data_IF_430061178738
#
_entry.id   IF_430061178738
#
_cell.length_a   1.000
_cell.length_b   1.000
_cell.length_c   1.000
_cell.angle_alpha   90.00
_cell.angle_beta   90.00
_cell.angle_gamma   90.00
#
_symmetry.space_group_name_H-M   'P 1'
#
loop_
_entity.id
_entity.type
_entity.pdbx_description
1 polymer ?
#
# COMPACT_ATOMS: atom_id res chain seq x y z
N UNK A 1 -3.54 16.15 0.54
CA UNK A 1 -2.51 16.28 0.49
C UNK A 1 -1.35 15.59 0.87
N UNK A 2 -1.14 16.34 1.63
CA UNK A 2 0.22 15.87 2.78
C UNK A 2 0.43 14.37 2.65
N UNK A 3 -0.48 13.58 2.68
CA UNK A 3 0.24 11.84 3.17
C UNK A 3 0.41 11.13 1.53
N UNK A 4 -0.16 12.11 0.45
CA UNK A 4 0.11 11.42 -0.74
C UNK A 4 1.72 12.08 -1.28
N UNK A 5 1.64 13.27 -0.90
CA UNK A 5 3.17 14.02 -1.13
C UNK A 5 4.24 13.09 -0.15
N UNK A 6 3.80 12.46 1.34
CA UNK A 6 5.29 12.05 1.46
C UNK A 6 5.55 10.70 1.15
N UNK A 7 3.75 9.77 0.41
CA UNK A 7 3.99 8.38 -0.42
C UNK A 7 4.71 8.86 -1.84
N UNK A 8 4.79 9.88 -2.27
CA UNK A 8 5.22 10.37 -4.06
C UNK A 8 7.37 10.15 -3.44
N UNK A 9 7.34 10.89 -2.44
CA UNK A 9 8.60 10.47 -1.81
C UNK A 9 9.23 9.35 -1.98
N UNK A 10 8.29 8.63 -0.91
CA UNK A 10 8.84 7.21 -0.26
C UNK A 10 8.89 6.03 -1.59
N UNK A 11 8.25 5.94 -2.12
CA UNK A 11 8.23 5.51 -3.49
C UNK A 11 9.20 6.07 -4.61
N UNK A 12 10.17 7.17 -4.54
CA UNK A 12 10.91 7.61 -5.17
C UNK A 12 12.48 7.17 -4.34
N UNK A 13 12.99 5.36 -4.92
CA UNK A 13 14.13 4.88 -4.45
C UNK A 13 15.70 5.70 -4.09
N UNK A 14 15.56 6.39 -5.46
CA UNK A 14 16.83 6.86 -6.34
C UNK A 14 17.11 8.19 -4.69
N UNK A 15 16.40 8.60 -3.55
CA UNK A 15 16.15 9.89 -2.63
C UNK A 15 16.49 9.60 -1.42
N UNK A 16 16.48 8.03 -1.02
CA UNK A 16 16.07 7.32 0.14
C UNK A 16 17.52 7.88 1.02
N UNK A 17 18.34 7.55 0.86
CA UNK A 17 19.74 7.61 1.20
C UNK A 17 19.79 9.55 1.82
N UNK A 18 19.32 10.23 0.87
CA UNK A 18 19.09 11.50 1.37
C UNK A 18 17.99 11.37 2.55
N UNK A 19 16.84 11.23 2.28
CA UNK A 19 15.93 10.81 3.59
C UNK A 19 16.05 10.82 4.46
N UNK A 20 16.87 9.64 5.13
CA UNK A 20 17.67 9.41 5.94
C UNK A 20 18.81 10.22 6.40
N UNK A 21 19.99 10.98 5.44
CA UNK A 21 20.90 11.82 6.00
C UNK A 21 19.65 12.82 6.98
N UNK A 22 18.50 13.27 6.28
CA UNK A 22 18.24 14.29 6.73
C UNK A 22 17.19 13.96 7.89
N UNK A 23 16.37 12.66 8.22
CA UNK A 23 16.12 12.47 9.34
C UNK A 23 16.57 12.20 9.98
N UNK A 24 18.01 11.89 10.18
CA UNK A 24 19.29 11.37 10.91
C UNK A 24 19.74 12.31 11.70
N UNK A 25 19.66 13.39 11.25
CA UNK A 25 20.02 14.99 12.20
C UNK A 25 19.50 14.74 13.30
N UNK A 26 17.68 14.53 13.66
CA UNK A 26 17.10 14.68 14.74
C UNK A 26 16.38 14.11 15.15
N UNK A 27 15.87 12.44 14.79
CA UNK A 27 15.14 11.23 14.43
C UNK A 27 13.93 11.17 15.44
N UNK A 28 14.48 12.13 17.35
CA UNK A 28 13.64 11.93 17.87
C UNK A 28 12.09 13.15 17.52
N UNK A 29 12.77 14.20 16.80
CA UNK A 29 12.32 15.61 16.53
C UNK A 29 11.13 15.21 15.34
N UNK A 30 11.86 14.16 14.63
CA UNK A 30 11.35 13.95 13.07
C UNK A 30 9.77 13.00 13.40
N UNK A 31 10.33 12.26 14.29
CA UNK A 31 9.73 11.23 14.28
C UNK A 31 8.29 11.13 15.33
N UNK A 32 8.56 12.61 16.15
CA UNK A 32 7.76 12.91 16.97
C UNK A 32 6.34 13.42 16.19
N UNK A 33 7.28 14.59 15.23
CA UNK A 33 6.23 15.54 14.74
C UNK A 33 5.20 14.49 13.55
N UNK A 34 6.14 13.22 12.83
CA UNK A 34 5.21 12.28 12.36
C UNK A 34 4.27 11.68 12.77
N UNK A 35 4.46 11.23 14.22
CA UNK A 35 3.49 10.14 15.30
C UNK A 35 2.34 11.26 15.51
N UNK A 36 2.40 12.85 15.75
CA UNK A 36 1.65 13.60 16.22
C UNK A 36 0.48 14.35 14.71
N UNK A 37 0.84 14.02 13.87
CA UNK A 37 -0.02 14.12 12.30
C UNK A 37 -0.78 12.91 12.64
N UNK A 38 -2.23 13.88 12.10
CA UNK A 38 -3.66 12.75 11.59
C UNK A 38 -3.31 11.94 10.49
N UNK A 39 -2.22 12.61 9.91
CA UNK A 39 -1.79 11.53 8.59
C UNK A 39 -1.00 10.58 8.72
N UNK A 40 -0.26 9.67 9.97
CA UNK A 40 0.44 9.14 10.38
C UNK A 40 0.20 7.59 10.23
N UNK A 41 -1.25 7.47 10.27
CA UNK A 41 -1.95 5.77 9.67
C UNK A 41 -2.55 6.17 8.66
N UNK A 42 -2.78 6.88 7.63
CA UNK A 42 -3.41 7.60 6.52
C UNK A 42 -3.00 5.94 5.25
N UNK A 43 -3.55 5.83 4.99
CA UNK A 43 -3.75 4.21 4.20
C UNK A 43 -2.79 4.34 3.28
N UNK A 44 -2.62 5.80 2.78
CA UNK A 44 -1.63 6.13 1.41
C UNK A 44 -0.07 5.95 1.82
N UNK A 45 0.18 6.20 3.18
CA UNK A 45 1.23 5.80 3.86
C UNK A 45 1.62 4.36 4.23
N UNK A 46 0.37 3.88 4.83
CA UNK A 46 0.54 2.64 5.39
C UNK A 46 0.39 0.89 4.83
N UNK A 47 -0.72 1.55 3.44
CA UNK A 47 -0.95 0.10 2.80
C UNK A 47 0.44 -1.00 1.79
N UNK A 48 1.35 -0.05 1.73
CA UNK A 48 2.42 -0.68 0.74
C UNK A 48 3.59 -1.45 1.43
N UNK A 49 4.89 -1.62 1.15
CA UNK A 49 6.17 -1.88 1.67
C UNK A 49 6.08 -1.34 2.88
N UNK A 50 7.33 -2.32 3.82
CA UNK A 50 7.77 -2.19 4.69
C UNK A 50 8.61 -1.02 4.67
N UNK A 51 9.02 -0.81 3.78
CA UNK A 51 10.08 0.44 3.07
C UNK A 51 8.94 1.50 2.53
N UNK A 52 7.85 1.50 1.87
CA UNK A 52 7.53 2.80 1.74
C UNK A 52 6.26 2.96 2.85
N UNK A 53 6.53 2.37 3.62
CA UNK A 53 5.49 2.60 5.32
C UNK A 53 6.83 3.49 5.74
N UNK A 54 7.94 2.77 6.33
CA UNK A 54 9.39 3.59 7.12
C UNK A 54 9.30 5.04 6.26
N UNK A 55 10.00 4.54 5.01
CA UNK A 55 9.58 6.19 4.41
C UNK A 55 8.91 7.20 4.19
N UNK A 56 7.62 6.51 3.66
CA UNK A 56 6.33 7.21 4.14
C UNK A 56 6.24 8.00 5.65
N UNK A 57 6.70 7.60 6.83
CA UNK A 57 6.75 8.48 8.13
C UNK A 57 7.29 9.11 8.26
N UNK A 58 9.06 8.57 7.80
CA UNK A 58 10.17 9.52 8.18
C UNK A 58 9.94 11.32 7.27
N UNK A 59 9.43 10.72 5.94
CA UNK A 59 8.82 12.09 4.87
C UNK A 59 7.82 13.13 5.71
N UNK A 60 6.79 12.13 6.27
CA UNK A 60 5.65 13.05 6.70
C UNK A 60 5.97 13.56 8.05
N UNK A 61 7.16 13.14 8.97
CA UNK A 61 8.15 13.68 9.74
C UNK A 61 8.54 15.25 9.46
N UNK A 62 9.34 14.97 8.09
CA UNK A 62 10.42 15.95 7.61
C UNK A 62 9.24 17.17 6.86
N UNK A 63 8.22 16.78 6.37
CA UNK A 63 7.29 17.64 5.75
C UNK A 63 7.05 18.31 6.56
N UNK A 64 6.16 17.85 7.87
CA UNK A 64 5.43 18.38 8.97
C UNK A 64 6.63 19.33 10.05
N UNK A 65 7.80 19.53 10.01
CA UNK A 65 8.80 20.00 10.91
C UNK A 65 9.14 21.20 9.47
N UNK A 66 8.84 21.14 7.98
CA UNK A 66 9.58 22.03 7.46
C UNK A 66 8.65 22.98 7.10
N UNK A 67 7.40 22.95 7.57
CA UNK A 67 5.86 23.66 7.46
C UNK A 67 6.48 24.64 8.60
N UNK A 68 7.57 24.67 9.49
CA UNK A 68 8.21 25.74 10.39
C UNK A 68 9.77 26.36 10.81
N UNK A 69 10.15 25.20 10.07
CA UNK A 69 11.43 25.09 9.71
C UNK A 69 11.96 25.52 8.62
N UNK A 70 12.49 27.10 7.68
CA UNK A 70 12.65 26.79 6.67
C UNK A 70 14.18 26.33 6.14
N UNK A 71 15.43 25.78 7.10
CA UNK A 71 16.11 25.11 7.28
C UNK A 71 15.68 23.87 6.17
N UNK A 72 14.97 23.33 7.11
CA UNK A 72 14.16 21.51 6.66
C UNK A 72 13.05 22.05 5.29
N UNK A 73 12.18 23.06 5.27
CA UNK A 73 11.91 23.02 3.83
C UNK A 73 12.93 23.27 2.76
N UNK A 74 13.62 23.91 3.13
CA UNK A 74 15.15 23.93 1.98
C UNK A 74 15.28 22.81 1.39
N UNK A 75 15.62 21.95 2.22
CA UNK A 75 16.40 20.40 1.84
C UNK A 75 14.93 19.53 1.33
N UNK A 76 13.95 19.74 1.90
CA UNK A 76 12.96 19.17 1.17
C UNK A 76 12.62 19.37 -0.30
N UNK A 77 12.64 20.93 -0.55
CA UNK A 77 12.95 21.77 -1.79
C UNK A 77 13.79 20.47 -2.91
N UNK A 78 15.61 20.73 -1.84
CA UNK A 78 16.59 19.90 -2.22
C UNK A 78 16.27 18.38 -3.00
N UNK A 79 15.32 17.49 -1.91
CA UNK A 79 15.21 16.37 -2.48
C UNK A 79 14.19 16.33 -3.71
N UNK A 80 13.04 17.45 -3.88
CA UNK A 80 12.22 17.11 -5.09
C UNK A 80 13.45 17.62 -6.17
N UNK A 81 13.60 18.15 -6.27
CA UNK A 81 14.83 18.73 -7.29
C UNK A 81 15.88 17.37 -7.66
N UNK A 82 16.27 17.02 -6.93
CA UNK A 82 16.95 15.84 -6.52
C UNK A 82 16.05 14.71 -7.26
N UNK A 83 15.37 14.28 -7.02
CA UNK A 83 14.06 12.86 -7.11
C UNK A 83 13.56 13.13 -8.37
N UNK A 84 13.10 14.70 -9.02
CA UNK A 84 12.52 14.81 -10.21
C UNK A 84 13.15 16.03 -10.93
N UNK A 85 14.14 15.90 -11.39
CA UNK A 85 15.16 16.97 -11.78
C UNK A 85 14.08 17.47 -13.03
N UNK A 86 13.59 16.64 -14.14
CA UNK A 86 13.02 17.01 -15.37
C UNK A 86 11.62 17.80 -15.06
N UNK A 87 10.80 17.18 -13.72
CA UNK A 87 9.60 18.13 -12.94
C UNK A 87 9.88 19.38 -12.97
N UNK A 88 10.80 19.30 -11.95
CA UNK A 88 11.29 20.13 -11.19
C UNK A 88 11.71 21.60 -12.43
N UNK A 89 12.62 21.43 -13.41
CA UNK A 89 12.71 22.08 -14.09
C UNK A 89 11.57 22.33 -15.39
N UNK A 90 11.16 21.94 -15.32
CA UNK A 90 9.46 22.00 -16.38
C UNK A 90 8.61 23.29 -15.57
N UNK A 91 8.39 23.04 -13.82
CA UNK A 91 7.58 23.89 -13.52
C UNK A 91 8.19 25.03 -13.24
N UNK A 92 9.46 25.16 -12.68
CA UNK A 92 10.28 26.42 -12.22
C UNK A 92 10.41 27.43 -13.26
N UNK A 93 10.77 26.37 -14.51
CA UNK A 93 11.29 27.52 -15.71
C UNK A 93 9.59 28.14 -16.58
N UNK A 94 8.46 27.89 -16.24
CA UNK A 94 7.46 27.78 -16.72
C UNK A 94 7.50 29.38 -16.56
N UNK A 95 7.30 30.13 -17.48
CA UNK A 95 6.36 31.47 -17.34
C UNK A 95 4.75 31.59 -17.95
N UNK A 96 4.30 30.14 -18.18
CA UNK A 96 2.75 29.94 -17.95
C UNK A 96 1.80 29.70 -16.90
N UNK A 97 0.73 28.65 -17.52
CA UNK A 97 0.01 27.88 -16.86
C UNK A 97 0.77 26.45 -16.90
N UNK A 98 0.69 26.02 -15.62
CA UNK A 98 1.25 23.89 -15.73
C UNK A 98 -0.03 23.24 -15.82
N UNK A 99 0.51 22.48 -17.01
CA UNK A 99 0.07 21.48 -18.08
C UNK A 99 0.83 19.89 -16.86
N UNK A 100 -0.15 19.51 -15.99
CA UNK A 100 0.48 18.20 -15.76
C UNK A 100 0.57 17.55 -16.53
N UNK A 101 -0.25 16.63 -17.42
CA UNK A 101 -0.12 15.69 -18.48
C UNK A 101 0.95 16.27 -19.26
N UNK A 102 1.61 17.33 -19.98
CA UNK A 102 2.43 17.88 -20.79
C UNK A 102 3.44 17.91 -20.09
N UNK A 103 4.17 17.81 -18.50
CA UNK A 103 4.59 17.67 -17.71
C UNK A 103 5.06 16.38 -17.31
N UNK A 104 4.23 15.59 -17.13
CA UNK A 104 4.60 13.78 -16.95
C UNK A 104 5.30 13.15 -18.56
N UNK A 105 4.38 13.50 -19.35
CA UNK A 105 4.86 13.17 -20.72
C UNK A 105 6.59 13.37 -21.06
N UNK A 106 6.91 14.89 -20.86
CA UNK A 106 7.64 15.08 -21.11
C UNK A 106 8.99 14.81 -20.07
N UNK A 107 8.92 15.01 -19.07
CA UNK A 107 9.77 14.70 -17.74
C UNK A 107 9.92 12.63 -18.22
N UNK A 108 9.25 12.20 -18.76
CA UNK A 108 9.61 10.52 -18.92
C UNK A 108 10.14 10.64 -20.30
N UNK A 109 9.88 11.07 -21.29
CA UNK A 109 10.00 11.08 -22.88
C UNK A 109 9.01 10.30 -23.46
N UNK A 110 7.56 10.07 -22.97
CA UNK A 110 6.75 9.29 -23.63
C UNK A 110 5.67 10.15 -23.99
N UNK A 111 5.15 9.63 -24.54
CA UNK A 111 3.73 10.46 -25.85
C UNK A 111 2.54 10.09 -24.89
N UNK A 112 2.48 9.44 -24.54
CA UNK A 112 0.96 8.89 -23.82
C UNK A 112 0.93 8.42 -22.06
N UNK A 113 1.51 9.34 -21.03
CA UNK A 113 1.44 8.92 -19.77
C UNK A 113 0.74 7.87 -18.90
N UNK A 114 -0.57 7.73 -19.64
CA UNK A 114 -1.06 5.89 -19.51
C UNK A 114 -0.18 4.88 -19.52
N UNK A 115 0.88 4.97 -20.35
CA UNK A 115 1.86 4.02 -20.36
C UNK A 115 2.48 3.54 -19.00
N UNK A 116 2.40 4.67 -18.01
CA UNK A 116 2.66 4.43 -16.63
C UNK A 116 2.41 3.61 -15.68
N UNK A 117 3.08 3.18 -14.81
CA UNK A 117 2.24 3.01 -13.40
C UNK A 117 1.95 3.77 -13.16
N UNK A 118 -0.16 3.49 -12.26
CA UNK A 118 -0.27 4.75 -11.87
C UNK A 118 0.45 4.77 -10.27
N UNK A 119 1.29 4.66 -9.46
CA UNK A 119 2.57 4.97 -8.68
C UNK A 119 3.23 5.98 -9.07
N UNK A 120 3.56 5.57 -10.57
CA UNK A 120 4.52 6.97 -11.23
C UNK A 120 3.54 8.61 -11.48
N UNK A 121 2.30 8.07 -11.96
CA UNK A 121 1.53 9.00 -12.39
C UNK A 121 0.82 10.01 -10.93
N UNK A 122 0.84 8.98 -10.07
CA UNK A 122 0.31 9.66 -8.89
C UNK A 122 1.73 10.69 -8.10
N UNK A 123 2.60 10.05 -7.91
CA UNK A 123 3.82 10.77 -7.46
C UNK A 123 4.44 11.90 -8.06
N UNK A 124 4.13 11.45 -9.90
CA UNK A 124 4.21 12.79 -10.16
C UNK A 124 3.94 14.03 -10.46
N UNK A 125 2.12 13.54 -10.44
CA UNK A 125 0.94 14.66 -10.24
C UNK A 125 0.60 15.81 -8.92
N UNK A 126 1.14 14.77 -7.73
CA UNK A 126 1.40 15.46 -6.58
C UNK A 126 2.48 16.25 -6.34
N UNK A 127 3.78 15.97 -6.69
CA UNK A 127 5.10 16.44 -6.73
C UNK A 127 5.11 17.65 -8.05
N UNK A 128 4.54 17.76 -8.52
CA UNK A 128 3.64 19.24 -9.45
C UNK A 128 3.22 19.91 -8.87
N UNK A 129 1.80 19.61 -8.32
CA UNK A 129 0.99 20.35 -7.19
C UNK A 129 2.21 20.84 -6.71
N UNK A 130 2.62 20.19 -5.67
CA UNK A 130 3.48 20.42 -4.86
C UNK A 130 4.69 21.33 -5.48
N UNK A 131 5.08 21.71 -6.00
CA UNK A 131 5.49 22.57 -6.46
C UNK A 131 4.85 23.71 -7.02
N UNK A 132 3.89 23.68 -7.66
CA UNK A 132 3.16 24.72 -7.77
C UNK A 132 2.97 25.60 -6.46
N UNK A 133 2.44 24.92 -6.02
CA UNK A 133 2.18 25.47 -4.25
C UNK A 133 3.08 26.75 -3.74
N UNK A 134 4.28 25.69 -3.71
CA UNK A 134 5.82 26.26 -3.61
C UNK A 134 6.16 27.83 -4.05
N UNK A 135 5.91 27.76 -5.63
CA UNK A 135 6.69 28.65 -6.39
C UNK A 135 5.34 29.31 -6.84
N UNK A 136 4.55 29.05 -6.03
CA UNK A 136 2.92 30.30 -6.91
C UNK A 136 2.45 29.95 -8.17
N UNK A 137 3.08 29.11 -8.41
CA UNK A 137 2.64 28.78 -10.31
C UNK A 137 1.19 28.60 -10.52
N UNK A 138 0.59 28.90 -11.33
CA UNK A 138 -1.08 28.12 -11.64
C UNK A 138 -0.69 27.25 -12.39
N UNK A 139 -1.94 26.22 -12.34
CA UNK A 139 -1.87 25.20 -13.03
C UNK A 139 -3.14 24.82 -14.39
N UNK A 140 -3.37 24.66 -15.38
CA UNK A 140 -4.69 24.74 -16.41
C UNK A 140 -6.08 23.94 -15.62
N UNK A 141 -7.05 24.40 -15.73
CA UNK A 141 -8.14 24.13 -15.56
C UNK A 141 -8.31 22.72 -15.47
N UNK A 142 -8.24 21.97 -16.42
CA UNK A 142 -7.77 20.34 -17.05
C UNK A 142 -6.66 19.59 -15.69
N UNK A 143 -5.62 20.49 -15.29
CA UNK A 143 -5.40 19.99 -14.61
C UNK A 143 -5.61 20.02 -13.29
N UNK A 144 -5.93 20.96 -12.65
CA UNK A 144 -6.98 21.48 -10.91
C UNK A 144 -8.02 19.99 -11.04
N UNK A 145 -8.29 20.18 -12.41
CA UNK A 145 -9.59 18.92 -12.20
C UNK A 145 -9.18 17.50 -12.08
N UNK A 146 -8.21 17.75 -12.94
CA UNK A 146 -7.46 16.01 -12.50
C UNK A 146 -6.57 15.64 -11.15
N UNK A 147 -5.85 17.02 -10.55
CA UNK A 147 -5.41 16.32 -9.06
C UNK A 147 -6.81 16.29 -8.77
N UNK A 148 -8.17 17.19 -8.45
CA UNK A 148 -8.92 17.08 -7.60
C UNK A 148 -9.43 15.74 -7.69
N UNK A 149 -9.87 14.95 -8.77
CA UNK A 149 -10.20 13.65 -9.24
C UNK A 149 -9.46 12.43 -8.90
N UNK A 150 -8.16 12.36 -9.16
CA UNK A 150 -7.77 11.63 -8.28
C UNK A 150 -7.15 11.44 -6.91
N UNK A 151 -7.19 12.72 -6.55
CA UNK A 151 -7.49 13.13 -4.56
C UNK A 151 -8.78 12.25 -4.45
N UNK A 152 -9.83 12.67 -4.60
CA UNK A 152 -11.13 12.49 -4.66
C UNK A 152 -11.44 10.95 -4.65
N UNK A 153 -10.98 10.27 -5.95
CA UNK A 153 -11.07 8.70 -6.10
C UNK A 153 -10.14 7.79 -5.14
N UNK A 154 -8.80 8.10 -4.59
CA UNK A 154 -8.12 7.33 -3.55
C UNK A 154 -8.84 7.89 -2.42
N UNK A 155 -9.23 8.88 -1.66
CA UNK A 155 -9.80 9.52 -0.30
C UNK A 155 -10.92 8.24 -0.21
N UNK A 156 -11.95 8.10 -1.61
CA UNK A 156 -13.21 6.88 -1.43
C UNK A 156 -12.98 6.11 -1.52
N UNK A 157 -11.55 5.50 -2.03
CA UNK A 157 -11.21 4.26 -2.03
C UNK A 157 -10.95 3.76 -0.39
N UNK A 158 -9.90 4.71 -0.22
CA UNK A 158 -9.49 4.63 1.50
C UNK A 158 -10.45 4.40 2.84
N UNK A 159 -11.76 5.61 2.45
CA UNK A 159 -13.01 5.46 3.16
C UNK A 159 -13.61 4.72 3.36
N UNK A 160 -13.60 3.55 4.42
CA UNK A 160 -14.07 2.13 4.80
C UNK A 160 -15.70 2.44 4.22
N UNK A 161 -16.75 3.60 4.60
CA UNK A 161 -18.10 3.70 4.31
C UNK A 161 -18.47 4.53 3.10
N UNK A 162 -17.65 4.53 2.06
CA UNK A 162 -18.21 4.56 1.19
C UNK A 162 -18.39 3.61 0.37
N UNK A 163 -18.11 2.27 1.14
CA UNK A 163 -18.14 0.86 0.01
C UNK A 163 -17.49 1.10 -1.00
N UNK A 164 -16.32 1.16 -1.44
CA UNK A 164 -15.61 1.40 -2.21
C UNK A 164 -14.59 0.21 -2.32
N UNK A 165 -13.90 -0.20 -0.85
CA UNK A 165 -13.21 -0.70 -0.98
C UNK A 165 -13.89 -2.54 -0.04
N UNK A 166 -13.35 -3.43 -1.15
CA UNK A 166 -14.06 -4.70 -0.39
C UNK A 166 -13.46 -5.23 0.76
N UNK A 167 -14.86 -5.07 1.31
CA UNK A 167 -14.82 -6.02 3.31
C UNK A 167 -16.02 -6.16 3.97
N UNK A 168 -15.75 -7.30 4.58
CA UNK A 168 -17.18 -7.67 5.16
C UNK A 168 -18.12 -6.51 5.67
N UNK A 169 -17.64 -5.70 6.12
CA UNK A 169 -19.00 -4.42 6.54
C UNK A 169 -19.83 -3.70 5.41
N UNK A 170 -19.40 -4.40 4.27
CA UNK A 170 -19.96 -3.33 3.11
C UNK A 170 -20.88 -4.23 1.84
N UNK A 171 -20.53 -5.71 2.42
CA UNK A 171 -21.55 -6.35 2.35
C UNK A 171 -22.87 -6.02 2.21
N UNK A 172 -24.17 -6.44 0.89
CA UNK A 172 -25.22 -6.16 1.45
C UNK A 172 -26.59 -7.43 2.24
N UNK A 173 -27.36 -7.62 2.56
CA UNK A 173 -27.81 -8.27 3.08
C UNK A 173 -28.02 -9.62 1.69
N UNK A 174 -28.31 -9.23 0.94
CA UNK A 174 -28.45 -10.23 -0.03
C UNK A 174 -26.89 -11.36 -0.19
N UNK A 175 -25.85 -10.33 -0.19
CA UNK A 175 -24.44 -10.90 -0.04
C UNK A 175 -24.15 -11.86 0.56
N UNK A 176 -24.62 -11.12 2.35
CA UNK A 176 -24.45 -11.77 3.48
C UNK A 176 -25.26 -13.37 3.09
N UNK A 177 -26.41 -13.45 2.92
CA UNK A 177 -27.22 -14.61 2.25
C UNK A 177 -26.47 -15.08 1.34
N UNK A 178 -26.17 -14.95 0.49
CA UNK A 178 -25.70 -16.07 -0.56
C UNK A 178 -24.61 -16.82 -0.07
N UNK A 179 -23.69 -15.94 0.98
CA UNK A 179 -22.43 -16.40 1.53
C UNK A 179 -22.78 -17.64 2.59
N UNK A 180 -23.37 -17.61 3.15
CA UNK A 180 -24.42 -18.57 4.30
C UNK A 180 -24.68 -19.71 3.74
N UNK A 181 -25.25 -19.49 2.60
CA UNK A 181 -25.87 -20.67 1.91
C UNK A 181 -24.57 -21.36 1.16
N UNK A 182 -23.61 -20.84 0.66
CA UNK A 182 -22.08 -21.12 -0.13
C UNK A 182 -21.66 -21.93 1.13
N UNK A 183 -21.49 -21.35 2.52
CA UNK A 183 -20.77 -22.00 3.25
C UNK A 183 -21.58 -23.33 3.88
N UNK A 184 -22.36 -22.88 4.13
CA UNK A 184 -23.61 -23.93 4.64
C UNK A 184 -22.90 -25.64 4.00
N UNK A 185 -22.78 -25.24 2.33
CA UNK A 185 -23.56 -26.15 0.98
C UNK A 185 -21.96 -27.18 0.88
N UNK A 186 -21.21 -25.82 1.18
CA UNK A 186 -19.48 -26.47 1.64
C UNK A 186 -19.65 -27.26 2.47
N UNK A 187 -20.13 -27.20 3.82
CA UNK A 187 -19.98 -27.76 4.60
C UNK A 187 -20.26 -28.92 4.78
N UNK A 188 -21.71 -29.21 4.10
CA UNK A 188 -22.28 -30.53 3.83
C UNK A 188 -21.78 -31.59 2.78
N UNK A 189 -21.42 -30.36 1.62
CA UNK A 189 -20.97 -31.62 0.68
C UNK A 189 -19.55 -31.96 0.34
N UNK A 190 -18.09 -30.70 1.39
CA UNK A 190 -17.08 -31.39 1.58
C UNK A 190 -17.27 -31.82 2.93
N UNK A 191 -16.62 -30.80 3.78
CA UNK A 191 -16.65 -30.80 5.25
C UNK A 191 -16.49 -29.34 5.67
N UNK A 192 -16.30 -29.35 7.11
CA UNK A 192 -16.44 -27.67 7.73
C UNK A 192 -14.97 -27.40 7.62
N UNK A 193 -14.63 -26.29 6.99
CA UNK A 193 -13.26 -25.89 6.89
C UNK A 193 -13.39 -24.11 7.92
N UNK A 194 -12.76 -24.12 8.72
CA UNK A 194 -12.53 -23.08 9.71
C UNK A 194 -11.01 -22.70 9.78
N UNK A 195 -10.03 -22.97 9.61
CA UNK A 195 -8.44 -22.57 9.74
C UNK A 195 -7.57 -23.49 8.47
N UNK A 196 -6.51 -23.27 8.68
CA UNK A 196 -5.49 -23.71 7.52
C UNK A 196 -5.68 -25.02 7.94
N UNK A 197 -5.84 -25.37 9.33
CA UNK A 197 -5.13 -27.51 9.43
C UNK A 197 -6.71 -28.57 8.80
N UNK A 198 -7.90 -27.33 8.08
CA UNK A 198 -8.78 -28.07 8.07
C UNK A 198 -8.50 -28.07 6.30
N UNK A 199 -7.66 -27.45 5.90
CA UNK A 199 -7.20 -28.00 4.45
C UNK A 199 -5.63 -28.22 4.40
N UNK A 200 -4.97 -28.61 4.96
CA UNK A 200 -3.61 -29.22 5.35
C UNK A 200 -2.98 -30.15 6.33
N UNK A 201 -3.77 -31.36 6.36
CA UNK A 201 -4.06 -31.86 5.20
C UNK A 201 -5.57 -31.73 4.52
N UNK A 202 -6.17 -31.71 3.53
CA UNK A 202 -7.33 -31.81 3.83
C UNK A 202 -8.01 -32.81 3.73
N UNK A 203 -9.87 -33.31 4.42
CA UNK A 203 -10.11 -34.64 4.09
C UNK A 203 -10.52 -34.79 3.09
N UNK A 204 -10.98 -33.74 2.06
CA UNK A 204 -11.38 -34.11 1.01
C UNK A 204 -10.14 -34.19 0.01
N UNK A 205 -10.20 -35.16 -0.94
CA UNK A 205 -8.96 -35.28 -2.05
C UNK A 205 -8.68 -34.49 -2.68
N UNK A 206 -9.51 -34.32 -3.86
CA UNK A 206 -9.23 -32.99 -4.44
C UNK A 206 -8.99 -31.59 -3.74
N UNK A 207 -9.13 -30.85 -2.94
CA UNK A 207 -9.21 -30.33 -2.34
C UNK A 207 -7.05 -30.61 -1.45
N UNK A 208 -7.41 -31.61 -0.67
CA UNK A 208 -5.64 -32.16 -0.65
C UNK A 208 -4.65 -31.74 -1.10
N UNK A 209 -4.98 -32.11 -2.63
CA UNK A 209 -4.40 -32.24 -4.01
C UNK A 209 -4.11 -31.24 -4.43
N UNK A 210 -4.76 -30.07 -4.09
CA UNK A 210 -4.98 -28.39 -4.51
C UNK A 210 -3.95 -27.99 -3.12
N UNK A 211 -4.58 -28.20 -2.16
CA UNK A 211 -3.47 -27.57 -0.88
C UNK A 211 -2.12 -27.94 -0.83
N UNK A 212 -1.71 -29.18 -1.49
CA UNK A 212 -0.31 -29.68 -1.45
C UNK A 212 0.00 -29.42 -2.46
N UNK A 213 0.02 -28.92 -3.63
CA UNK A 213 0.51 -27.88 -4.77
C UNK A 213 0.58 -26.89 -4.13
N UNK A 214 0.09 -26.55 -3.41
CA UNK A 214 -0.04 -24.58 -3.09
C UNK A 214 1.44 -24.75 -2.15
N UNK A 215 1.64 -26.14 -1.36
CA UNK A 215 2.59 -25.55 -0.13
C UNK A 215 3.80 -25.94 -1.21
N UNK A 216 4.04 -26.35 -1.83
CA UNK A 216 5.46 -27.08 -2.72
C UNK A 216 5.61 -25.24 -2.94
N UNK A 217 4.94 -24.12 -3.64
CA UNK A 217 5.28 -23.14 -3.57
C UNK A 217 6.05 -22.37 -2.30
N UNK A 218 5.58 -22.79 -1.22
CA UNK A 218 6.56 -22.45 0.27
C UNK A 218 8.02 -23.18 -0.17
N UNK A 219 7.74 -24.19 0.18
CA UNK A 219 9.08 -25.30 0.01
C UNK A 219 10.33 -24.36 -1.04
N UNK A 220 9.41 -24.09 -2.32
CA UNK A 220 10.29 -23.72 -2.92
C UNK A 220 11.30 -22.01 -2.62
N UNK A 221 10.52 -21.50 -1.96
CA UNK A 221 11.38 -20.38 -1.20
C UNK A 221 11.97 -20.54 0.50
N UNK A 222 12.00 -22.21 0.61
CA UNK A 222 12.45 -22.36 1.73
C UNK A 222 11.50 -21.91 3.31
N UNK A 223 10.50 -22.21 2.67
CA UNK A 223 9.23 -21.86 3.67
C UNK A 223 8.26 -22.95 4.54
N UNK A 224 7.89 -22.53 5.77
CA UNK A 224 7.03 -23.83 5.92
C UNK A 224 5.40 -23.45 6.06
N UNK A 225 4.63 -24.01 5.33
CA UNK A 225 3.46 -23.19 5.71
C UNK A 225 3.02 -23.06 7.05
N UNK A 226 2.92 -24.54 7.37
CA UNK A 226 1.99 -24.86 8.34
C UNK A 226 2.96 -23.66 9.52
N UNK A 227 4.14 -23.05 9.57
CA UNK A 227 5.38 -22.97 10.40
C UNK A 227 4.57 -21.28 10.56
N UNK A 228 4.37 -20.67 9.49
CA UNK A 228 4.26 -19.25 9.19
C UNK A 228 2.52 -18.86 9.54
N UNK A 229 1.75 -19.98 9.61
CA UNK A 229 0.24 -19.77 9.69
C UNK A 229 -0.64 -20.14 10.91
N UNK A 230 0.01 -21.09 11.54
CA UNK A 230 -0.24 -21.68 12.81
C UNK A 230 -0.69 -20.48 13.99
N UNK A 231 -0.08 -19.53 13.76
CA UNK A 231 0.44 -18.29 14.64
C UNK A 231 -0.71 -16.91 14.37
N UNK A 232 -1.24 -17.48 13.55
CA UNK A 232 -1.94 -16.22 12.66
C UNK A 232 -3.58 -16.60 13.26
N UNK A 233 -4.09 -15.70 13.80
CA UNK A 233 -5.79 -15.70 14.44
C UNK A 233 -6.46 -15.52 12.91
N UNK A 234 -7.16 -16.66 12.31
CA UNK A 234 -7.92 -16.51 11.29
C UNK A 234 -9.49 -16.90 11.65
N UNK A 235 -10.04 -16.35 11.12
CA UNK A 235 -12.18 -15.77 11.52
C UNK A 235 -13.01 -15.83 10.71
N UNK A 236 -14.01 -16.53 11.23
CA UNK A 236 -14.85 -16.66 10.88
C UNK A 236 -15.32 -15.58 9.50
N UNK A 237 -15.11 -14.58 9.45
CA UNK A 237 -15.00 -13.17 9.15
C UNK A 237 -14.18 -13.12 7.81
N UNK A 238 -12.85 -13.97 8.02
CA UNK A 238 -12.18 -14.11 6.40
C UNK A 238 -12.44 -15.26 5.61
N UNK A 239 -12.98 -16.25 6.50
CA UNK A 239 -14.28 -17.33 5.72
C UNK A 239 -15.19 -16.23 4.99
N UNK A 240 -15.91 -15.70 5.31
CA UNK A 240 -16.85 -14.62 4.98
C UNK A 240 -16.54 -13.64 3.77
N UNK A 241 -15.04 -13.09 4.26
CA UNK A 241 -14.62 -12.31 3.49
C UNK A 241 -14.12 -13.24 1.70
N UNK A 242 -13.85 -14.21 1.80
CA UNK A 242 -13.29 -15.07 0.89
C UNK A 242 -14.37 -15.49 -0.08
N UNK A 243 -15.38 -16.17 0.56
CA UNK A 243 -16.40 -16.74 0.00
C UNK A 243 -17.54 -14.99 -0.75
N UNK A 244 -17.62 -14.16 -0.39
CA UNK A 244 -17.83 -13.56 -0.76
C UNK A 244 -17.42 -12.93 -1.99
N UNK A 245 -15.87 -12.41 -2.24
CA UNK A 245 -15.21 -12.40 -3.25
C UNK A 245 -15.32 -12.83 -4.53
N UNK A 246 -15.58 -14.71 -3.75
CA UNK A 246 -15.71 -15.80 -5.04
C UNK A 246 -17.04 -15.40 -5.58
N UNK A 247 -18.61 -15.43 -4.69
CA UNK A 247 -19.83 -14.90 -5.35
C UNK A 247 -19.73 -13.51 -5.87
N UNK A 248 -18.92 -12.56 -5.27
CA UNK A 248 -19.48 -11.11 -6.19
C UNK A 248 -18.70 -11.49 -7.75
N UNK A 249 -17.31 -11.72 -7.44
CA UNK A 249 -16.60 -12.19 -9.14
C UNK A 249 -17.17 -13.05 -9.99
N UNK A 250 -17.51 -14.27 -9.54
CA UNK A 250 -18.48 -15.83 -10.20
C UNK A 250 -20.05 -15.42 -10.48
N UNK A 251 -21.05 -14.90 -9.70
CA UNK A 251 -22.37 -15.31 -8.99
C UNK A 251 -22.50 -15.86 -9.46
N UNK A 252 -21.63 -17.17 -8.79
CA UNK A 252 -22.64 -18.80 -8.96
C UNK A 252 -22.18 -19.31 -7.16
N UNK A 253 -22.80 -20.18 -7.26
CA UNK A 253 -22.97 -21.30 -5.53
C UNK A 253 -23.09 -22.72 -6.02
N UNK A 254 -22.02 -22.60 -6.47
CA UNK A 254 -21.20 -24.00 -6.67
C UNK A 254 -20.49 -24.24 -5.25
N UNK A 255 -21.00 -25.56 -4.43
CA UNK A 255 -19.33 -25.44 -3.39
C UNK A 255 -18.56 -25.62 -3.74
N UNK A 256 -18.37 -27.09 -4.61
CA UNK A 256 -17.17 -27.60 -5.17
C UNK A 256 -15.75 -26.48 -5.66
N UNK A 257 -16.60 -25.65 -6.48
CA UNK A 257 -15.73 -24.62 -7.13
C UNK A 257 -15.59 -23.40 -6.20
N UNK A 258 -16.13 -23.47 -4.95
CA UNK A 258 -16.38 -22.49 -3.97
C UNK A 258 -15.18 -22.69 -2.93
N UNK A 259 -15.33 -24.10 -2.71
CA UNK A 259 -14.58 -24.95 -2.02
C UNK A 259 -12.73 -24.94 -2.62
N UNK A 260 -12.58 -25.29 -3.47
CA UNK A 260 -11.61 -24.76 -4.25
C UNK A 260 -10.83 -23.23 -4.20
N UNK A 261 -12.07 -22.29 -4.55
CA UNK A 261 -11.52 -21.03 -4.51
C UNK A 261 -11.37 -20.61 -2.74
N UNK A 262 -12.40 -21.13 -2.21
CA UNK A 262 -11.95 -20.90 -0.43
C UNK A 262 -10.17 -21.51 -0.14
N UNK A 263 -10.08 -22.74 -0.22
CA UNK A 263 -8.55 -23.33 -0.25
C UNK A 263 -7.50 -22.59 -0.89
N UNK A 264 -7.47 -22.31 -2.02
CA UNK A 264 -6.30 -21.77 -2.50
C UNK A 264 -6.46 -20.24 -1.92
N UNK A 265 -7.56 -19.29 -1.88
CA UNK A 265 -7.69 -18.12 -0.96
C UNK A 265 -7.12 -18.25 0.39
N UNK A 266 -7.57 -19.11 0.80
CA UNK A 266 -6.92 -19.30 2.62
C UNK A 266 -5.29 -18.92 2.61
N UNK A 267 -4.46 -19.80 1.71
CA UNK A 267 -3.27 -19.16 1.81
C UNK A 267 -2.51 -17.80 1.60
N UNK A 268 -3.51 -17.50 0.98
CA UNK A 268 -3.20 -15.76 0.50
C UNK A 268 -4.07 -15.03 1.48
N UNK A 269 -5.03 -15.43 2.28
CA UNK A 269 -5.18 -14.51 3.35
C UNK A 269 -4.31 -14.81 4.83
N UNK A 270 -3.50 -15.98 4.58
CA UNK A 270 -2.64 -16.08 5.57
C UNK A 270 -1.38 -15.52 5.75
N UNK A 271 -0.89 -15.47 4.26
CA UNK A 271 0.34 -14.59 4.00
C UNK A 271 -0.27 -13.25 4.43
N UNK A 272 -1.17 -12.42 3.53
CA UNK A 272 -1.51 -11.12 4.18
C UNK A 272 -1.63 -10.65 5.48
N UNK A 273 -2.25 -11.43 6.14
CA UNK A 273 -2.34 -11.43 7.34
C UNK A 273 -0.51 -11.06 8.24
N UNK A 274 -0.11 -12.62 8.08
CA UNK A 274 1.02 -12.45 8.44
C UNK A 274 2.22 -11.21 7.86
N UNK A 275 1.79 -11.26 6.93
CA UNK A 275 2.34 -10.08 6.13
C UNK A 275 2.46 -8.12 7.30
N UNK A 276 0.78 -8.09 7.18
CA UNK A 276 0.44 -6.96 8.55
C UNK A 276 1.23 -7.04 9.50
N UNK A 277 1.03 -8.39 10.26
CA UNK A 277 2.03 -8.28 11.58
C UNK A 277 3.12 -8.11 11.88
N UNK A 278 3.88 -8.42 10.95
CA UNK A 278 5.31 -8.53 10.25
C UNK A 278 5.80 -6.66 10.07
N UNK A 279 4.61 -6.11 9.31
CA UNK A 279 5.13 -4.83 9.16
C UNK A 279 4.42 -3.72 10.61
N UNK A 280 3.28 -4.18 11.70
CA UNK A 280 3.07 -3.84 12.61
C UNK A 280 4.68 -4.48 13.70
N UNK A 281 4.87 -5.52 13.94
CA UNK A 281 6.16 -5.58 14.41
C UNK A 281 7.12 -5.02 14.04
N UNK A 282 7.30 -4.78 12.96
CA UNK A 282 8.57 -3.33 12.45
C UNK A 282 8.27 -2.01 12.77
N UNK A 283 7.11 -1.52 13.16
CA UNK A 283 7.04 -0.47 12.97
C UNK A 283 6.85 -0.02 15.00
N UNK A 284 6.83 -1.04 15.68
CA UNK A 284 6.36 -1.10 17.01
C UNK A 284 8.06 -1.43 17.92
N UNK A 285 8.85 -2.19 16.78
CA UNK A 285 10.25 -2.61 17.57
C UNK A 285 11.07 -2.62 15.76
N UNK A 286 11.91 -1.04 15.33
CA UNK A 286 12.15 -0.90 14.23
C UNK A 286 13.63 -1.67 15.39
N UNK A 287 14.84 -1.74 14.15
CA UNK A 287 15.86 -2.49 13.82
C UNK A 287 16.49 -1.05 14.91
N UNK A 288 17.52 -1.23 15.66
CA UNK A 288 18.78 -0.53 16.15
C UNK A 288 19.07 0.05 15.02
N UNK A 289 18.70 1.44 15.07
CA UNK A 289 19.80 2.26 14.31
C UNK A 289 21.07 2.28 14.58
N UNK A 290 21.99 1.67 13.83
CA UNK A 290 23.31 1.13 13.13
C UNK A 290 24.12 2.31 13.55
N UNK A 291 24.53 2.66 15.03
CA UNK A 291 25.65 3.66 15.25
C UNK A 291 26.74 3.45 14.09
N UNK A 292 27.13 3.91 13.03
CA UNK A 292 27.75 3.92 11.75
C UNK A 292 28.81 3.16 12.32
N UNK A 293 29.61 2.04 11.31
CA UNK A 293 30.57 1.15 11.18
C UNK A 293 31.89 2.46 11.05
N UNK A 294 32.19 2.36 11.64
CA UNK A 294 33.63 3.73 11.57
C UNK A 294 34.39 2.07 12.65
N UNK A 295 34.88 1.25 11.50
CA UNK A 295 36.13 0.15 12.04
C UNK A 295 36.06 0.10 10.64
N UNK A 296 37.05 0.56 9.78
CA UNK A 296 38.87 1.10 10.14
C UNK A 296 39.20 -0.60 10.01
N UNK A 297 39.51 -0.81 8.77
CA UNK A 297 40.55 -1.72 8.28
C UNK A 297 41.79 -0.74 7.79
N UNK A 298 42.67 -0.73 8.90
CA UNK A 298 44.04 -0.76 9.03
C UNK A 298 44.83 -2.60 8.59
#
# INVERSE_FOLDING_TARGET
MLPYIAEAFAVNTGIRRDIDRIYKKNVPFFHKKAKTSSEYNHPAIAEGSILRLEYGRKMLGILCAGTTDPGISREVLALTQKGWPAIYKAVVESNGRIDIYKTIEKSHKIQNFITLPDDKINAAAYIITFLCLVFKKKMTEESERLVIEITRKRDEFYNISTGSRFCRKNFSREIERKIKILKDRIYQEKYEIKNFRDINPAKDAELDSLAQGLAYLYDAENLSAPALFDEIKFTVKDIEEILGSYYITHKNLNAGEAAKYLTAAMHIKYLLKSYNDLKAYYVNYPPPIEAGASQGLS
#
